data_IF_831919234156
#
_entry.id   IF_831919234156
#
_cell.length_a   1.000
_cell.length_b   1.000
_cell.length_c   1.000
_cell.angle_alpha   90.00
_cell.angle_beta   90.00
_cell.angle_gamma   90.00
#
_symmetry.space_group_name_H-M   'P 1'
#
loop_
_entity.id
_entity.type
_entity.pdbx_description
1 polymer ?
#
# COMPACT_ATOMS: atom_id res chain seq x y z
N UNK A 1 40.56 94.44 12.51
CA UNK A 1 40.08 93.71 13.25
C UNK A 1 38.87 93.17 13.76
N UNK A 2 37.68 93.66 14.55
CA UNK A 2 36.23 93.25 13.94
C UNK A 2 36.00 93.01 13.31
N UNK A 3 35.93 93.36 12.01
CA UNK A 3 35.28 92.73 11.16
C UNK A 3 35.74 91.46 10.35
N UNK A 4 37.12 90.56 11.42
CA UNK A 4 37.21 89.01 11.09
C UNK A 4 36.72 88.46 12.05
N UNK A 5 36.17 89.09 12.88
CA UNK A 5 35.40 88.39 14.37
C UNK A 5 34.16 88.09 14.11
N UNK A 6 33.37 89.50 13.19
CA UNK A 6 32.03 89.22 13.01
C UNK A 6 32.19 87.96 11.95
N UNK A 7 32.86 87.86 11.00
CA UNK A 7 32.59 87.01 9.84
C UNK A 7 32.72 85.59 10.29
N UNK A 8 34.14 85.21 11.86
CA UNK A 8 34.08 84.16 12.11
C UNK A 8 33.25 84.08 13.37
N UNK A 9 32.14 84.57 14.13
CA UNK A 9 31.48 84.41 14.29
C UNK A 9 30.17 84.01 13.91
N UNK A 10 29.92 84.31 12.81
CA UNK A 10 29.04 84.00 11.49
C UNK A 10 29.35 82.66 10.89
N UNK A 11 30.19 82.52 11.07
CA UNK A 11 30.98 81.19 10.09
C UNK A 11 30.37 80.21 11.59
N UNK A 12 30.79 80.34 12.89
CA UNK A 12 30.64 79.72 13.38
C UNK A 12 29.48 79.41 14.07
N UNK A 13 28.36 80.29 14.03
CA UNK A 13 26.82 79.90 13.72
C UNK A 13 26.32 79.66 13.22
N UNK A 14 26.47 79.42 12.10
CA UNK A 14 26.26 78.86 10.46
C UNK A 14 26.73 77.28 10.85
N UNK A 15 27.88 77.07 11.48
CA UNK A 15 28.12 75.91 11.71
C UNK A 15 27.60 75.05 12.64
N UNK A 16 26.98 75.38 13.59
CA UNK A 16 26.15 75.43 14.70
C UNK A 16 24.93 75.04 14.45
N UNK A 17 24.45 75.68 13.26
CA UNK A 17 22.99 75.53 12.37
C UNK A 17 23.51 74.39 11.99
N UNK A 18 24.09 74.13 11.15
CA UNK A 18 24.18 72.56 10.56
C UNK A 18 24.35 71.81 11.22
N UNK A 19 25.21 71.40 12.20
CA UNK A 19 25.30 70.43 13.08
C UNK A 19 24.13 69.96 13.89
N UNK A 20 23.65 71.17 14.57
CA UNK A 20 22.07 70.95 15.07
C UNK A 20 20.75 70.28 14.39
N UNK A 21 21.15 70.85 12.88
CA UNK A 21 20.05 70.06 11.74
C UNK A 21 20.40 68.46 11.34
N UNK A 22 21.97 68.17 11.08
CA UNK A 22 22.37 67.23 11.06
C UNK A 22 22.31 66.08 12.24
N UNK A 23 22.29 66.73 13.67
CA UNK A 23 21.89 65.72 15.08
C UNK A 23 20.51 65.35 15.19
N UNK A 24 19.22 66.39 14.31
CA UNK A 24 18.08 66.36 14.37
C UNK A 24 17.57 65.01 13.21
N UNK A 25 18.81 65.06 12.09
CA UNK A 25 18.78 63.90 11.06
C UNK A 25 18.70 62.49 11.44
N UNK A 26 20.25 62.85 12.38
CA UNK A 26 20.37 61.49 12.67
C UNK A 26 19.59 60.69 13.66
N UNK A 27 19.03 61.56 14.35
CA UNK A 27 18.03 61.14 15.83
C UNK A 27 16.81 60.39 14.49
N UNK A 28 16.45 60.91 13.61
CA UNK A 28 15.06 60.63 12.99
C UNK A 28 15.64 59.35 11.97
N UNK A 29 16.57 59.13 11.73
CA UNK A 29 17.53 57.85 10.89
C UNK A 29 17.31 56.72 12.03
N UNK A 30 18.09 57.05 13.41
CA UNK A 30 17.59 56.09 14.80
C UNK A 30 16.48 56.28 14.88
N UNK A 31 15.67 56.18 15.09
CA UNK A 31 14.47 55.77 15.69
C UNK A 31 13.26 55.00 14.48
N UNK A 32 13.83 55.35 12.91
CA UNK A 32 13.40 55.06 12.04
C UNK A 32 13.98 53.01 12.02
N UNK A 33 15.65 53.04 12.37
CA UNK A 33 16.07 51.75 12.40
C UNK A 33 15.60 51.05 14.01
N UNK A 34 15.16 51.79 14.89
CA UNK A 34 14.45 51.10 16.30
C UNK A 34 13.35 50.93 15.51
N UNK A 35 12.27 51.42 14.96
CA UNK A 35 10.85 50.75 14.10
C UNK A 35 10.98 49.44 13.10
N UNK A 36 11.92 49.59 12.49
CA UNK A 36 12.33 48.08 11.56
C UNK A 36 12.93 47.02 12.12
N UNK A 37 13.62 47.47 12.90
CA UNK A 37 14.22 46.46 14.07
C UNK A 37 12.73 45.70 14.73
N UNK A 38 11.76 46.59 15.77
CA UNK A 38 10.97 46.23 16.43
C UNK A 38 10.05 45.15 15.32
N UNK A 39 9.82 45.81 14.44
CA UNK A 39 8.63 44.81 13.02
C UNK A 39 9.32 43.71 12.86
N UNK A 40 11.01 43.78 12.67
CA UNK A 40 11.62 42.37 12.60
C UNK A 40 11.78 41.39 13.28
N UNK A 41 11.62 42.02 14.86
CA UNK A 41 11.06 40.89 16.47
C UNK A 41 10.02 40.04 16.52
N UNK A 42 8.93 41.17 15.69
CA UNK A 42 7.43 40.66 15.82
C UNK A 42 7.31 39.59 15.04
N UNK A 43 7.77 40.17 13.58
CA UNK A 43 7.53 38.82 12.40
C UNK A 43 8.59 37.27 13.02
N UNK A 44 9.79 37.73 13.93
CA UNK A 44 10.65 36.39 14.10
C UNK A 44 9.49 35.56 15.27
N UNK A 45 8.94 36.25 16.11
CA UNK A 45 7.88 35.97 17.10
C UNK A 45 6.68 35.39 16.44
N UNK A 46 6.29 35.66 15.20
CA UNK A 46 5.14 34.74 14.84
C UNK A 46 5.25 33.68 13.79
N UNK A 47 7.15 34.17 13.35
CA UNK A 47 7.15 33.02 12.62
C UNK A 47 7.36 31.65 13.63
N UNK A 48 8.26 31.95 14.64
CA UNK A 48 8.58 31.17 15.67
C UNK A 48 7.40 30.58 16.57
N UNK A 49 6.41 31.08 16.55
CA UNK A 49 4.33 30.44 17.09
C UNK A 49 4.42 29.58 15.84
N UNK A 50 4.37 30.10 14.57
CA UNK A 50 4.07 29.41 13.72
C UNK A 50 4.98 27.96 13.42
N UNK A 51 5.90 27.98 13.51
CA UNK A 51 6.93 26.88 13.55
C UNK A 51 6.38 25.69 14.79
N UNK A 52 6.12 26.16 15.95
CA UNK A 52 5.87 25.79 16.62
C UNK A 52 4.64 24.70 16.86
N UNK A 53 3.30 25.73 16.54
CA UNK A 53 2.25 25.26 15.64
C UNK A 53 2.16 23.81 14.39
N UNK A 54 3.54 24.21 13.48
CA UNK A 54 3.14 23.33 12.73
C UNK A 54 4.38 22.22 13.03
N UNK A 55 5.03 22.28 14.04
CA UNK A 55 5.74 21.28 14.32
C UNK A 55 4.72 19.96 15.64
N UNK A 56 3.72 21.07 16.13
CA UNK A 56 2.75 19.88 17.03
C UNK A 56 1.83 19.52 16.00
N UNK A 57 1.57 20.35 15.14
CA UNK A 57 0.65 19.64 13.96
C UNK A 57 1.29 18.34 13.26
N UNK A 58 2.52 18.24 13.32
CA UNK A 58 3.66 16.81 12.05
C UNK A 58 3.35 16.03 13.26
N UNK A 59 3.47 16.36 14.47
CA UNK A 59 3.67 15.07 15.91
C UNK A 59 2.57 14.70 16.00
N UNK A 60 1.21 15.38 15.84
CA UNK A 60 -0.22 14.66 16.26
C UNK A 60 -0.37 13.91 14.52
N UNK A 61 -0.16 14.58 13.43
CA UNK A 61 -0.41 13.55 12.28
C UNK A 61 0.77 12.06 12.15
N UNK A 62 1.81 11.92 12.77
CA UNK A 62 2.84 10.99 12.93
C UNK A 62 2.35 9.85 13.60
N UNK A 63 1.76 10.58 15.06
CA UNK A 63 0.66 9.41 15.86
C UNK A 63 -0.79 9.21 15.05
N UNK A 64 -0.88 9.34 14.37
CA UNK A 64 -2.50 9.21 13.65
C UNK A 64 -1.95 7.94 12.63
N UNK A 65 -1.02 8.59 11.81
CA UNK A 65 -0.34 7.73 11.07
C UNK A 65 0.39 6.24 11.59
N UNK A 66 0.42 6.07 12.61
CA UNK A 66 1.54 4.79 13.35
C UNK A 66 0.34 4.18 14.20
N UNK A 67 -0.91 4.70 13.95
CA UNK A 67 -2.23 3.74 14.41
C UNK A 67 -2.83 3.11 13.48
N UNK A 68 -2.10 2.93 11.86
CA UNK A 68 -2.43 2.16 11.09
C UNK A 68 -1.86 1.12 10.67
N UNK A 69 -2.20 0.13 10.46
CA UNK A 69 -1.68 -1.33 9.90
C UNK A 69 -1.03 -0.85 8.39
N UNK A 70 0.37 -1.18 8.60
CA UNK A 70 0.65 -1.00 7.14
C UNK A 70 1.37 -2.09 6.95
N UNK A 71 0.72 -3.09 5.65
CA UNK A 71 1.48 -4.53 5.14
C UNK A 71 2.74 -3.93 4.82
N UNK A 72 3.74 -4.92 5.35
CA UNK A 72 5.66 -4.87 5.14
C UNK A 72 6.06 -3.56 5.30
N UNK A 73 5.42 -2.76 6.41
CA UNK A 73 5.69 -1.16 6.08
C UNK A 73 5.70 0.11 5.01
N UNK A 74 4.88 -0.89 3.97
CA UNK A 74 4.96 -0.17 2.71
C UNK A 74 3.64 0.43 2.97
N UNK A 75 2.63 -0.24 2.53
CA UNK A 75 1.30 0.17 2.45
C UNK A 75 0.13 0.13 3.80
N UNK A 76 -0.63 1.41 3.72
CA UNK A 76 -1.84 0.97 4.32
C UNK A 76 -3.03 1.60 3.80
N UNK A 77 -4.39 1.16 3.94
CA UNK A 77 -5.80 1.78 3.76
C UNK A 77 -6.06 2.64 4.23
N UNK A 78 -6.33 3.63 3.59
CA UNK A 78 -6.83 5.14 3.86
C UNK A 78 -8.36 5.75 3.26
N UNK A 79 -9.14 6.35 3.94
CA UNK A 79 -10.62 6.81 3.09
C UNK A 79 -10.87 7.86 3.19
N UNK A 80 -10.90 8.84 1.96
CA UNK A 80 -10.95 9.91 1.94
C UNK A 80 -12.33 10.33 1.05
N UNK A 81 -12.69 11.54 0.77
CA UNK A 81 -14.16 11.82 -0.20
C UNK A 81 -14.77 10.89 -0.88
N UNK A 82 -14.88 9.50 0.24
CA UNK A 82 -16.22 8.52 -0.39
C UNK A 82 -14.86 7.72 -1.52
N UNK A 83 -14.04 7.67 -1.08
CA UNK A 83 -12.91 6.29 -1.89
C UNK A 83 -12.28 5.65 -0.75
N UNK A 84 -11.71 4.48 -0.86
CA UNK A 84 -10.52 4.04 -0.65
C UNK A 84 -9.11 4.34 -1.60
N UNK A 85 -8.12 4.57 -0.80
CA UNK A 85 -6.79 4.23 -1.36
C UNK A 85 -5.72 3.86 -0.40
N UNK A 86 -4.57 3.45 -0.73
CA UNK A 86 -3.28 2.95 -0.19
C UNK A 86 -2.86 4.11 0.06
N UNK A 87 -2.02 4.20 0.97
CA UNK A 87 -1.15 5.61 1.67
C UNK A 87 0.40 4.57 2.12
N UNK A 88 1.40 5.14 1.36
CA UNK A 88 3.03 5.22 2.01
C UNK A 88 2.83 5.68 3.59
N UNK A 89 4.03 5.36 4.49
CA UNK A 89 4.21 5.10 6.05
C UNK A 89 4.43 6.90 5.98
N UNK A 90 4.63 7.74 5.06
CA UNK A 90 4.70 9.20 4.89
C UNK A 90 2.96 9.57 5.48
N UNK A 91 2.17 8.95 4.65
CA UNK A 91 0.68 9.58 4.39
C UNK A 91 0.34 9.61 3.18
N UNK A 92 1.67 9.88 2.14
CA UNK A 92 1.23 10.32 0.78
C UNK A 92 0.34 8.90 0.10
N UNK A 93 -0.55 9.25 -0.89
CA UNK A 93 -1.01 8.73 -1.90
C UNK A 93 -0.40 7.59 -2.98
N UNK A 94 -0.80 6.07 -3.07
CA UNK A 94 0.08 5.43 -3.59
C UNK A 94 -0.63 5.31 -5.00
N UNK A 95 -0.21 6.18 -5.70
CA UNK A 95 -1.84 6.17 -7.20
C UNK A 95 -1.45 5.19 -7.66
N UNK A 96 -0.60 4.48 -8.15
CA UNK A 96 -0.58 3.51 -8.76
C UNK A 96 -1.09 1.66 -8.04
N UNK A 97 -1.39 2.04 -7.40
CA UNK A 97 -2.34 0.85 -6.26
C UNK A 97 -3.93 1.46 -6.95
N UNK A 98 -3.80 2.64 -7.36
CA UNK A 98 -5.43 3.23 -7.45
C UNK A 98 -6.73 3.84 -6.57
N UNK A 99 -7.59 3.85 -6.25
CA UNK A 99 -8.85 4.50 -6.14
C UNK A 99 -10.04 3.28 -6.03
N UNK A 100 -10.51 3.18 -5.40
CA UNK A 100 -11.78 2.07 -5.11
C UNK A 100 -12.56 2.72 -4.62
N UNK A 101 -13.84 2.34 -4.54
CA UNK A 101 -15.36 2.21 -3.88
C UNK A 101 -15.26 1.37 -2.51
N UNK A 102 -14.93 0.16 -2.58
CA UNK A 102 -14.26 -0.82 -1.43
C UNK A 102 -12.85 -1.10 -1.24
N UNK A 103 -12.43 -0.86 -0.54
CA UNK A 103 -11.24 -2.03 -0.37
C UNK A 103 -11.11 -2.84 1.18
N UNK A 104 -9.97 -3.55 0.80
CA UNK A 104 -9.37 -4.03 1.62
C UNK A 104 -7.90 -3.85 2.22
N UNK A 105 -7.48 -3.74 3.38
CA UNK A 105 -6.06 -4.30 3.47
C UNK A 105 -4.64 -4.88 2.57
N UNK A 106 -3.75 -5.07 2.64
CA UNK A 106 -3.05 -6.02 2.21
C UNK A 106 -3.08 -6.90 2.88
N UNK A 107 -3.38 -8.05 3.05
CA UNK A 107 -2.97 -9.33 3.42
C UNK A 107 -1.91 -9.68 3.57
N UNK A 108 -0.94 -10.91 4.02
CA UNK A 108 0.02 -11.57 4.62
C UNK A 108 0.94 -11.93 3.42
N UNK A 109 -0.36 -11.99 2.64
CA UNK A 109 0.45 -12.56 0.66
C UNK A 109 0.61 -11.32 -0.37
N UNK A 110 0.64 -10.04 0.49
CA UNK A 110 0.74 -9.22 -0.48
C UNK A 110 -0.46 -8.77 -1.29
N UNK A 111 -1.58 -9.15 -1.65
CA UNK A 111 -3.19 -9.13 -2.08
C UNK A 111 -3.89 -7.98 -1.33
N UNK A 112 -4.51 -7.33 -1.92
CA UNK A 112 -5.97 -6.36 -1.62
C UNK A 112 -6.84 -6.93 -2.26
N UNK A 113 -8.30 -7.25 -1.62
CA UNK A 113 -9.65 -7.11 -2.15
C UNK A 113 -10.10 -6.02 -2.51
N UNK A 114 -10.28 -5.39 -3.92
CA UNK A 114 -11.08 -4.42 -3.97
C UNK A 114 -12.56 -3.96 -4.83
N UNK A 115 -13.32 -2.89 -5.47
CA UNK A 115 -14.14 -3.04 -5.95
C UNK A 115 -14.77 -1.38 -6.26
N UNK A 116 -14.96 -1.40 -7.48
CA UNK A 116 -15.24 0.03 -8.31
C UNK A 116 -16.64 0.61 -8.43
N UNK A 117 -17.42 1.01 -7.15
CA UNK A 117 -18.16 1.78 -7.40
C UNK A 117 -19.42 2.04 -8.73
N UNK A 118 -18.99 2.03 -9.38
CA UNK A 118 -19.72 2.07 -10.93
C UNK A 118 -18.58 1.72 -12.30
N UNK A 119 -18.69 0.91 -12.35
CA UNK A 119 -17.63 0.07 -13.56
C UNK A 119 -16.28 0.74 -13.45
N UNK A 120 -15.68 1.08 -14.97
CA UNK A 120 -14.68 2.30 -15.18
C UNK A 120 -14.48 3.10 -14.20
N UNK A 121 -15.56 4.35 -14.28
CA UNK A 121 -16.19 5.55 -13.84
C UNK A 121 -15.51 5.54 -12.76
N UNK A 122 -14.81 6.68 -12.32
CA UNK A 122 -14.53 7.18 -10.86
C UNK A 122 -15.87 8.52 -10.81
N UNK A 123 -17.35 7.98 -9.98
CA UNK A 123 -18.08 9.41 -9.84
C UNK A 123 -17.68 9.84 -8.73
N UNK A 124 -17.03 11.29 -8.38
CA UNK A 124 -16.66 11.72 -7.44
C UNK A 124 -18.63 12.43 -6.97
N UNK A 125 -18.81 12.06 -6.03
CA UNK A 125 -20.03 12.59 -5.51
C UNK A 125 -20.04 13.69 -4.89
N UNK A 126 -21.21 14.34 -5.06
CA UNK A 126 -21.53 15.43 -4.74
C UNK A 126 -22.70 15.59 -3.45
N UNK A 127 -22.48 15.61 -2.27
CA UNK A 127 -23.43 15.34 -1.10
C UNK A 127 -24.56 14.42 -0.98
N UNK A 128 -24.79 13.84 -1.75
CA UNK A 128 -25.61 11.91 -1.32
C UNK A 128 -24.32 11.20 -0.70
N UNK A 129 -25.17 10.47 0.24
CA UNK A 129 -24.37 10.30 1.73
C UNK A 129 -24.20 8.81 0.79
N UNK A 130 -23.14 8.06 1.44
CA UNK A 130 -22.88 6.69 1.12
C UNK A 130 -23.76 5.54 1.69
N UNK A 131 -24.52 5.83 2.33
CA UNK A 131 -25.55 4.58 3.20
C UNK A 131 -26.78 4.89 2.53
N UNK A 132 -27.01 6.02 1.67
CA UNK A 132 -28.13 6.27 1.20
C UNK A 132 -28.25 5.27 -0.43
N UNK A 133 -26.68 5.33 -1.05
CA UNK A 133 -26.23 4.43 -2.32
C UNK A 133 -26.33 3.04 -2.05
N UNK A 134 -26.13 2.90 -0.67
CA UNK A 134 -25.72 1.17 -0.47
C UNK A 134 -27.55 0.63 0.02
N UNK A 135 -28.63 1.63 -0.03
CA UNK A 135 -29.87 1.34 0.00
C UNK A 135 -30.89 1.05 -1.04
N UNK A 136 -30.42 1.73 -2.73
CA UNK A 136 -30.69 1.36 -3.60
C UNK A 136 -30.68 -0.31 -3.57
N UNK A 137 -31.70 -1.02 -4.29
CA UNK A 137 -31.83 -2.08 -4.14
C UNK A 137 -31.24 -2.87 -5.31
N UNK A 138 -30.72 -2.06 -6.39
CA UNK A 138 -29.89 -2.57 -7.93
C UNK A 138 -28.34 -2.61 -6.63
N UNK A 139 -27.67 -2.08 -5.72
CA UNK A 139 -26.43 -2.22 -5.52
C UNK A 139 -26.45 -3.54 -4.49
N UNK A 140 -27.99 -4.23 -4.17
CA UNK A 140 -27.81 -5.45 -3.50
C UNK A 140 -27.52 -6.79 -4.33
N UNK A 141 -28.29 -6.38 -5.75
CA UNK A 141 -27.57 -7.93 -6.13
C UNK A 141 -26.78 -7.46 -7.51
N UNK A 142 -25.61 -6.75 -7.08
CA UNK A 142 -24.39 -6.40 -8.25
C UNK A 142 -23.33 -6.01 -7.57
N UNK A 143 -22.52 -6.20 -7.18
CA UNK A 143 -21.38 -7.66 -7.45
C UNK A 143 -20.14 -8.13 -6.41
N UNK A 144 -20.11 -9.21 -6.32
CA UNK A 144 -18.71 -9.46 -5.36
C UNK A 144 -17.31 -8.59 -5.60
N UNK A 145 -16.56 -8.65 -4.78
CA UNK A 145 -15.16 -7.61 -5.05
C UNK A 145 -14.65 -8.48 -6.18
N UNK A 146 -14.39 -7.45 -6.73
CA UNK A 146 -14.05 -6.97 -8.36
C UNK A 146 -12.47 -7.77 -8.81
N UNK A 147 -12.21 -7.24 -7.92
CA UNK A 147 -10.62 -7.32 -8.31
C UNK A 147 -9.69 -8.07 -7.06
N UNK A 148 -8.93 -8.76 -7.46
CA UNK A 148 -7.50 -8.97 -6.06
C UNK A 148 -6.58 -7.53 -6.76
N UNK A 149 -5.63 -7.24 -6.33
CA UNK A 149 -4.73 -6.22 -6.61
C UNK A 149 -3.52 -6.64 -5.56
N UNK A 150 -2.18 -7.16 -6.12
CA UNK A 150 -0.91 -7.11 -5.34
C UNK A 150 0.00 -5.84 -5.18
N UNK A 151 1.34 -6.04 -4.65
CA UNK A 151 1.95 -5.07 -4.60
C UNK A 151 2.18 -3.74 -5.74
N UNK A 152 2.40 -4.30 -6.55
CA UNK A 152 2.63 -3.93 -7.55
C UNK A 152 1.73 -2.56 -8.44
N UNK A 153 0.35 -2.78 -8.35
CA UNK A 153 -0.79 -2.42 -8.99
C UNK A 153 -1.34 -3.11 -9.97
N UNK A 154 -0.64 -4.53 -9.87
CA UNK A 154 -1.45 -5.59 -11.11
C UNK A 154 -2.55 -5.72 -10.13
N UNK A 155 -3.72 -5.83 -11.17
CA UNK A 155 -5.21 -5.96 -10.92
C UNK A 155 -5.64 -7.27 -11.78
N UNK A 156 -6.55 -8.42 -10.98
CA UNK A 156 -7.10 -9.34 -11.01
C UNK A 156 -8.44 -9.68 -11.37
N UNK A 157 -9.10 -9.93 -12.34
CA UNK A 157 -10.65 -10.05 -12.17
C UNK A 157 -11.16 -11.37 -10.95
N UNK A 158 -12.05 -11.02 -10.25
CA UNK A 158 -11.83 -11.79 -8.66
C UNK A 158 -12.83 -12.84 -9.04
N UNK A 159 -13.05 -14.00 -8.39
CA UNK A 159 -14.02 -15.17 -7.97
C UNK A 159 -13.99 -15.18 -6.56
N UNK A 160 -14.63 -15.15 -5.72
CA UNK A 160 -14.83 -14.84 -4.59
C UNK A 160 -15.98 -16.67 -4.09
N UNK A 161 -16.14 -17.14 -5.21
CA UNK A 161 -17.30 -17.77 -4.41
C UNK A 161 -17.21 -19.28 -5.81
N UNK A 162 -17.48 -20.41 -5.66
CA UNK A 162 -17.49 -21.14 -6.83
C UNK A 162 -18.92 -20.81 -7.74
N UNK A 163 -19.35 -20.17 -8.01
CA UNK A 163 -20.58 -19.65 -8.58
C UNK A 163 -19.97 -18.20 -9.59
N UNK A 164 -18.64 -17.51 -8.84
CA UNK A 164 -18.16 -16.76 -10.09
C UNK A 164 -17.46 -17.49 -10.81
N UNK A 165 -17.21 -18.37 -10.92
CA UNK A 165 -15.98 -18.97 -11.46
C UNK A 165 -16.57 -19.05 -13.33
N UNK A 166 -15.67 -18.44 -14.07
CA UNK A 166 -15.97 -18.62 -15.31
C UNK A 166 -14.41 -18.37 -16.18
N UNK A 167 -14.40 -18.24 -17.28
CA UNK A 167 -12.89 -18.20 -18.28
C UNK A 167 -12.53 -16.90 -18.47
N UNK A 168 -13.31 -15.62 -17.36
CA UNK A 168 -12.61 -14.24 -17.55
C UNK A 168 -11.82 -14.48 -16.51
N UNK A 169 -12.41 -15.14 -15.44
CA UNK A 169 -11.31 -15.28 -14.03
C UNK A 169 -9.66 -15.36 -13.91
N UNK A 170 -9.13 -13.94 -13.17
CA UNK A 170 -7.56 -14.32 -13.15
C UNK A 170 -7.20 -14.33 -11.79
N UNK A 171 -8.14 -14.30 -11.26
CA UNK A 171 -7.77 -14.51 -9.44
C UNK A 171 -8.68 -15.18 -9.13
N UNK A 172 -8.39 -16.30 -7.81
CA UNK A 172 -9.80 -16.56 -7.12
C UNK A 172 -9.70 -16.43 -6.01
N UNK A 173 -10.12 -16.52 -4.63
CA UNK A 173 -10.17 -16.09 -3.02
C UNK A 173 -10.77 -16.78 -2.64
N UNK A 174 -10.67 -18.24 -2.29
CA UNK A 174 -11.48 -19.05 -1.52
C UNK A 174 -10.88 -19.56 -0.37
N UNK A 175 -10.15 -18.95 0.47
CA UNK A 175 -9.62 -18.88 1.76
C UNK A 175 -11.15 -18.57 2.86
N UNK A 176 -10.15 -19.45 3.88
CA UNK A 176 -11.47 -19.62 5.24
C UNK A 176 -12.95 -20.35 4.26
N UNK A 177 -13.54 -20.98 3.58
CA UNK A 177 -14.89 -20.76 2.76
C UNK A 177 -15.02 -22.43 3.34
N UNK A 178 -14.05 -23.22 3.75
CA UNK A 178 -14.42 -24.46 4.67
C UNK A 178 -14.51 -25.55 3.32
N UNK A 179 -14.05 -25.32 2.69
CA UNK A 179 -14.06 -26.51 0.99
C UNK A 179 -13.47 -27.61 1.49
N UNK A 180 -14.45 -28.96 1.39
CA UNK A 180 -13.29 -30.42 1.11
C UNK A 180 -12.62 -30.68 -0.21
N UNK A 181 -13.50 -29.86 -1.10
CA UNK A 181 -12.72 -30.58 -2.00
C UNK A 181 -12.69 -29.57 -3.25
N UNK A 182 -11.89 -29.05 -4.34
CA UNK A 182 -12.09 -28.19 -5.52
C UNK A 182 -13.11 -28.93 -6.60
N UNK A 183 -13.89 -27.94 -7.07
CA UNK A 183 -14.56 -28.98 -8.44
C UNK A 183 -13.81 -28.98 -9.61
N UNK A 184 -13.65 -29.93 -10.10
CA UNK A 184 -12.93 -30.10 -11.76
C UNK A 184 -13.27 -29.12 -12.28
N UNK A 185 -14.04 -28.11 -12.61
CA UNK A 185 -14.37 -27.18 -13.40
C UNK A 185 -13.41 -26.20 -12.95
N UNK A 186 -12.54 -25.95 -12.22
CA UNK A 186 -11.54 -24.65 -11.94
C UNK A 186 -10.57 -24.97 -13.06
N UNK A 187 -10.27 -26.08 -13.66
CA UNK A 187 -9.34 -26.13 -14.80
C UNK A 187 -9.76 -25.46 -16.23
N UNK A 188 -10.87 -25.26 -16.50
CA UNK A 188 -11.53 -24.70 -17.31
C UNK A 188 -11.10 -23.26 -18.25
N UNK A 189 -10.85 -22.69 -16.72
CA UNK A 189 -10.64 -20.71 -16.84
C UNK A 189 -8.96 -21.11 -17.49
N UNK A 190 -8.83 -20.84 -18.66
CA UNK A 190 -8.04 -19.65 -19.01
C UNK A 190 -6.91 -18.88 -18.72
N UNK A 191 -7.60 -18.49 -17.89
CA UNK A 191 -6.97 -16.82 -17.02
C UNK A 191 -6.62 -16.96 -15.68
N UNK A 192 -6.67 -18.08 -14.92
CA UNK A 192 -6.41 -17.89 -13.56
C UNK A 192 -4.65 -18.10 -13.26
N UNK A 193 -4.16 -16.71 -12.57
CA UNK A 193 -2.75 -16.87 -12.82
C UNK A 193 -2.84 -16.17 -11.15
N UNK A 194 -3.56 -16.34 -9.93
CA UNK A 194 -3.50 -15.87 -8.74
C UNK A 194 -4.70 -17.14 -8.50
N UNK A 195 -4.13 -18.30 -7.21
CA UNK A 195 -5.39 -19.02 -6.89
C UNK A 195 -4.97 -19.40 -4.86
N UNK A 196 -5.91 -18.95 -4.14
CA UNK A 196 -6.09 -18.37 -2.96
C UNK A 196 -6.84 -19.32 -1.95
N UNK A 197 -6.45 -20.31 -1.72
CA UNK A 197 -7.01 -21.47 -1.10
C UNK A 197 -6.71 -21.61 0.29
N UNK A 198 -5.82 -21.06 1.27
CA UNK A 198 -5.36 -21.31 2.46
C UNK A 198 -6.58 -21.37 3.58
N UNK A 199 -6.44 -22.07 4.27
CA UNK A 199 -7.63 -22.05 5.51
C UNK A 199 -8.62 -22.41 4.90
N UNK A 200 -8.27 -24.08 4.59
CA UNK A 200 -9.67 -24.87 4.06
C UNK A 200 -9.64 -26.06 4.87
N UNK A 201 -10.26 -27.13 4.56
CA UNK A 201 -10.01 -28.72 4.65
C UNK A 201 -10.15 -29.85 3.58
N UNK A 202 -9.17 -29.40 2.29
CA UNK A 202 -8.90 -30.18 1.02
C UNK A 202 -7.84 -31.31 1.82
N UNK A 203 -8.09 -32.45 0.74
CA UNK A 203 -7.37 -33.50 1.48
C UNK A 203 -6.84 -33.74 -0.16
N UNK A 204 -7.16 -33.64 -1.34
CA UNK A 204 -6.32 -33.52 -2.18
C UNK A 204 -6.95 -32.39 -3.02
N UNK A 205 -5.66 -32.59 -4.34
CA UNK A 205 -6.22 -31.57 -5.61
C UNK A 205 -6.79 -32.44 -6.73
N UNK A 206 -8.09 -32.02 -7.48
CA UNK A 206 -8.17 -33.21 -8.55
C UNK A 206 -6.73 -32.61 -10.10
N UNK A 207 -6.94 -33.60 -10.48
CA UNK A 207 -5.94 -33.28 -11.47
C UNK A 207 -6.06 -31.97 -12.23
N UNK A 208 -6.84 -31.65 -12.89
CA UNK A 208 -7.28 -30.58 -13.86
C UNK A 208 -6.57 -29.25 -12.79
N UNK A 209 -6.05 -29.15 -11.99
CA UNK A 209 -5.09 -28.12 -11.21
C UNK A 209 -4.09 -27.95 -12.44
N UNK A 210 -3.56 -29.10 -13.21
CA UNK A 210 -2.59 -29.08 -13.84
C UNK A 210 -2.98 -28.26 -15.16
N UNK A 211 -4.50 -27.55 -15.49
CA UNK A 211 -4.86 -27.28 -16.86
C UNK A 211 -4.46 -25.63 -16.41
N UNK A 212 -4.41 -25.19 -15.38
CA UNK A 212 -4.25 -23.59 -15.16
C UNK A 212 -2.47 -23.05 -15.47
N UNK A 213 -2.48 -23.33 -16.86
CA UNK A 213 -1.14 -22.95 -17.40
C UNK A 213 -0.35 -21.74 -17.21
N UNK A 214 -1.80 -20.30 -17.03
CA UNK A 214 -1.30 -19.56 -16.22
C UNK A 214 -0.68 -19.09 -15.08
N UNK A 215 -0.99 -20.08 -14.06
CA UNK A 215 -0.86 -19.92 -12.91
C UNK A 215 0.36 -19.69 -12.48
N UNK A 216 0.79 -18.28 -11.78
CA UNK A 216 1.94 -17.83 -10.95
C UNK A 216 2.04 -17.72 -9.71
N UNK A 217 1.00 -18.26 -9.29
CA UNK A 217 0.97 -18.07 -7.13
C UNK A 217 0.17 -19.22 -7.23
N UNK A 218 0.10 -19.85 -6.47
CA UNK A 218 -0.94 -21.21 -5.72
C UNK A 218 -0.59 -21.17 -3.98
N UNK A 219 -1.40 -20.44 -3.09
CA UNK A 219 -1.42 -21.25 -1.79
C UNK A 219 -2.37 -22.01 -1.21
N UNK A 220 -2.27 -22.74 -0.68
CA UNK A 220 -2.68 -23.87 0.10
C UNK A 220 -2.98 -24.18 1.55
N UNK A 221 -1.70 -23.03 2.16
CA UNK A 221 -1.74 -23.24 3.71
C UNK A 221 -3.00 -23.59 4.58
N UNK A 222 -2.50 -24.26 5.49
CA UNK A 222 -3.56 -24.65 7.09
C UNK A 222 -4.61 -25.63 5.59
N UNK A 223 -4.16 -26.61 5.32
CA UNK A 223 -5.13 -27.43 4.67
C UNK A 223 -5.22 -28.66 5.15
N UNK A 224 -5.57 -29.61 4.46
CA UNK A 224 -5.41 -31.49 5.21
C UNK A 224 -4.63 -32.15 3.66
N UNK A 225 -4.25 -31.42 3.16
CA UNK A 225 -3.34 -31.82 1.64
C UNK A 225 -2.32 -33.12 2.10
N UNK A 226 -2.67 -34.70 1.96
CA UNK A 226 -2.02 -35.93 2.28
C UNK A 226 -0.92 -35.96 1.35
N UNK A 227 -1.22 -35.55 0.02
CA UNK A 227 -0.42 -35.76 -1.12
C UNK A 227 -0.64 -34.34 -2.59
N UNK A 228 0.04 -34.07 -3.78
CA UNK A 228 -0.14 -33.69 -4.14
C UNK A 228 -0.45 -34.45 -5.70
N UNK A 229 -1.77 -34.18 -6.51
CA UNK A 229 -1.45 -34.58 -8.05
C UNK A 229 -0.13 -34.79 -9.40
N UNK A 230 0.17 -35.54 -9.61
CA UNK A 230 1.51 -34.91 -10.69
C UNK A 230 1.28 -34.33 -11.55
N UNK A 231 0.38 -33.73 -12.07
CA UNK A 231 -0.31 -32.89 -13.03
C UNK A 231 0.00 -31.49 -12.34
N UNK A 232 0.77 -31.35 -10.94
CA UNK A 232 1.14 -30.26 -10.44
C UNK A 232 2.19 -29.75 -11.08
N UNK A 233 3.44 -30.87 -11.50
CA UNK A 233 4.81 -30.36 -13.03
C UNK A 233 4.00 -29.90 -14.05
N UNK A 234 2.56 -29.90 -14.42
CA UNK A 234 1.89 -29.19 -15.75
C UNK A 234 1.97 -27.69 -15.40
N UNK A 235 1.91 -27.15 -14.23
CA UNK A 235 1.79 -25.73 -13.68
C UNK A 235 3.11 -24.67 -14.37
N UNK A 236 3.66 -24.81 -15.72
CA UNK A 236 4.63 -24.24 -15.92
C UNK A 236 5.44 -22.81 -15.31
N UNK A 237 4.22 -21.81 -15.42
CA UNK A 237 4.50 -20.57 -14.92
C UNK A 237 4.49 -20.04 -13.12
N UNK A 238 4.56 -21.36 -12.71
CA UNK A 238 4.39 -21.38 -11.28
C UNK A 238 5.44 -20.84 -10.66
N UNK A 239 5.64 -19.81 -10.08
CA UNK A 239 6.88 -18.80 -9.22
C UNK A 239 6.61 -19.15 -7.67
N UNK A 240 5.38 -19.43 -7.23
CA UNK A 240 4.86 -19.50 -5.71
C UNK A 240 4.39 -20.29 -5.36
N UNK A 241 4.47 -21.62 -4.48
CA UNK A 241 3.97 -22.66 -4.01
C UNK A 241 3.94 -22.39 -2.62
N UNK A 242 3.06 -22.21 -1.77
CA UNK A 242 3.00 -22.44 -0.14
C UNK A 242 1.53 -23.39 0.28
N UNK A 243 2.53 -24.33 0.65
CA UNK A 243 1.87 -25.54 1.29
C UNK A 243 1.96 -25.66 2.85
N UNK A 244 1.94 -24.86 3.67
CA UNK A 244 2.49 -24.44 4.85
C UNK A 244 1.24 -25.31 5.65
N UNK A 245 1.73 -26.28 7.19
CA UNK A 245 1.14 -26.65 7.64
C UNK A 245 -0.35 -27.60 6.92
N UNK A 246 0.07 -28.27 6.39
CA UNK A 246 -0.68 -29.80 5.41
C UNK A 246 -0.05 -31.08 6.06
N UNK A 247 -0.50 -32.37 5.56
CA UNK A 247 -0.21 -33.47 6.12
C UNK A 247 0.66 -34.57 4.81
N UNK A 248 2.02 -33.78 4.58
CA UNK A 248 2.54 -34.10 3.20
C UNK A 248 3.82 -34.57 3.28
N UNK A 249 3.61 -36.34 3.68
CA UNK A 249 4.96 -36.57 3.71
C UNK A 249 6.03 -36.82 2.46
N UNK A 250 5.77 -36.60 1.44
CA UNK A 250 6.46 -36.17 0.39
C UNK A 250 5.81 -35.34 -0.96
N UNK A 251 6.74 -35.28 -2.02
CA UNK A 251 6.04 -34.34 -3.13
C UNK A 251 6.51 -35.51 -4.63
N UNK A 252 5.47 -35.59 -5.25
CA UNK A 252 5.09 -35.86 -6.73
C UNK A 252 6.49 -35.76 -7.52
N UNK A 253 7.56 -36.36 -7.83
CA UNK A 253 8.77 -35.97 -8.81
C UNK A 253 8.79 -35.55 -9.81
N UNK A 254 7.44 -35.22 -10.19
CA UNK A 254 7.13 -34.14 -11.56
C UNK A 254 6.96 -32.54 -10.64
N UNK A 255 7.38 -32.37 -9.44
CA UNK A 255 7.65 -31.64 -8.89
C UNK A 255 8.99 -30.65 -9.58
N UNK A 256 9.85 -31.57 -9.80
CA UNK A 256 11.18 -31.31 -10.70
C UNK A 256 10.42 -30.37 -11.81
N UNK A 257 9.28 -30.34 -12.66
CA UNK A 257 9.14 -29.79 -13.58
C UNK A 257 8.80 -28.30 -13.65
N UNK A 258 8.34 -27.74 -12.36
CA UNK A 258 8.02 -26.27 -12.16
C UNK A 258 9.73 -25.71 -12.00
N UNK A 259 10.19 -25.77 -13.28
CA UNK A 259 11.33 -24.40 -13.79
C UNK A 259 11.57 -23.06 -13.41
N UNK A 260 10.32 -22.71 -13.24
CA UNK A 260 10.02 -21.34 -13.13
C UNK A 260 9.99 -21.38 -11.19
N UNK A 261 9.53 -22.24 -10.27
CA UNK A 261 9.66 -22.37 -9.11
C UNK A 261 10.70 -21.74 -8.57
N UNK A 262 10.63 -20.26 -7.94
CA UNK A 262 11.33 -19.83 -6.93
C UNK A 262 11.11 -19.87 -5.35
N UNK A 263 10.07 -19.99 -5.40
CA UNK A 263 9.46 -19.86 -3.84
C UNK A 263 8.54 -21.26 -3.54
N UNK A 264 9.18 -22.52 -2.60
CA UNK A 264 8.09 -23.23 -2.05
C UNK A 264 8.33 -23.78 -0.49
N UNK A 265 6.86 -23.33 -0.14
CA UNK A 265 6.85 -23.51 1.45
C UNK A 265 5.90 -24.68 2.11
N UNK A 266 6.84 -25.31 2.83
CA UNK A 266 6.67 -26.47 3.48
C UNK A 266 6.61 -26.92 4.85
N UNK A 267 7.10 -25.28 5.25
CA UNK A 267 6.61 -25.27 7.01
C UNK A 267 5.44 -26.49 7.21
N UNK A 268 5.86 -27.05 8.11
CA UNK A 268 4.56 -27.38 9.42
C UNK A 268 4.05 -28.95 8.63
N UNK A 269 4.61 -28.96 7.38
CA UNK A 269 4.40 -30.91 7.09
C UNK A 269 4.98 -32.00 7.54
N UNK A 270 4.58 -32.89 7.93
CA UNK A 270 5.38 -33.84 8.64
C UNK A 270 6.47 -34.88 7.47
N UNK A 271 6.99 -33.92 6.84
CA UNK A 271 8.11 -34.56 5.52
C UNK A 271 9.46 -35.00 6.34
N UNK A 272 9.92 -36.46 6.27
CA UNK A 272 11.55 -36.98 6.52
C UNK A 272 12.27 -36.88 6.11
N UNK A 273 13.57 -35.93 6.94
CA UNK A 273 14.50 -35.60 6.04
C UNK A 273 15.08 -36.67 5.17
N UNK A 274 15.19 -37.14 4.46
CA UNK A 274 15.61 -38.38 3.29
C UNK A 274 15.11 -37.58 2.06
N UNK A 275 13.29 -37.28 2.85
CA UNK A 275 12.53 -36.95 1.63
C UNK A 275 12.60 -35.09 1.08
N UNK A 276 13.02 -34.46 2.51
CA UNK A 276 13.38 -33.02 2.49
C UNK A 276 14.83 -32.87 1.37
N UNK A 277 16.01 -33.48 1.33
CA UNK A 277 16.86 -33.80 0.71
C UNK A 277 16.60 -34.45 -0.57
N UNK A 278 15.98 -34.85 -1.19
CA UNK A 278 15.17 -35.41 -2.40
C UNK A 278 14.15 -34.21 -2.64
N UNK A 279 13.47 -33.23 -2.05
CA UNK A 279 13.23 -32.19 -2.74
C UNK A 279 14.12 -31.39 -2.99
N UNK A 280 15.02 -30.73 -2.19
CA UNK A 280 16.75 -30.40 -2.53
C UNK A 280 17.04 -30.19 -4.34
N UNK A 281 16.98 -31.70 -4.33
CA UNK A 281 17.74 -32.06 -5.31
C UNK A 281 17.09 -32.28 -6.29
N UNK A 282 15.30 -32.16 -6.43
CA UNK A 282 14.50 -31.90 -7.61
C UNK A 282 14.45 -30.68 -8.13
N UNK A 283 14.79 -29.84 -6.85
CA UNK A 283 14.08 -28.27 -7.06
C UNK A 283 15.64 -27.21 -6.73
N UNK A 284 16.87 -27.17 -7.43
CA UNK A 284 17.73 -26.59 -6.27
C UNK A 284 18.32 -25.44 -6.53
N UNK A 285 17.29 -24.75 -7.54
CA UNK A 285 16.99 -23.18 -7.66
C UNK A 285 16.00 -22.38 -6.74
N UNK A 286 15.32 -23.29 -6.39
CA UNK A 286 14.13 -22.68 -5.04
C UNK A 286 14.37 -22.38 -3.54
N UNK A 287 13.98 -21.43 -3.23
CA UNK A 287 14.09 -21.02 -1.88
C UNK A 287 13.06 -22.18 -1.26
N UNK A 288 13.18 -23.44 -0.37
CA UNK A 288 12.80 -24.13 0.10
C UNK A 288 12.80 -23.63 1.49
N UNK A 289 11.35 -23.70 2.49
CA UNK A 289 11.23 -23.34 3.95
C UNK A 289 10.33 -24.88 4.38
N UNK A 290 11.33 -25.76 4.65
CA UNK A 290 10.56 -26.58 5.67
C UNK A 290 10.22 -26.42 7.51
#
# INVERSE_FOLDING_TARGET
MQRKVEVAFDKIEALRVEAEATKQQVQVALDQVRAEQGKTVEALAQVKEEQVKTTAALEKANKLINAFYFYDNKFALAFKNGLFYFIDKNGDPVYKLGQWGRAEQFDEFGFAKVHRLFGDTIVTFNQETYEEILNYSWYSEITPERYLIDTTGEKFLLATSLDDLNKEIEAVDFRSKKLDRLPETIGHSTKISRLLLSYNKLTSLPEQIGELKNLTFLYLSDNQLTSLPEQIGELKNLTTLVLWYNQLTSLPVQISELKNLTTLGLQGNPIPEPEKEKIRQLLPNCEIRF
#
